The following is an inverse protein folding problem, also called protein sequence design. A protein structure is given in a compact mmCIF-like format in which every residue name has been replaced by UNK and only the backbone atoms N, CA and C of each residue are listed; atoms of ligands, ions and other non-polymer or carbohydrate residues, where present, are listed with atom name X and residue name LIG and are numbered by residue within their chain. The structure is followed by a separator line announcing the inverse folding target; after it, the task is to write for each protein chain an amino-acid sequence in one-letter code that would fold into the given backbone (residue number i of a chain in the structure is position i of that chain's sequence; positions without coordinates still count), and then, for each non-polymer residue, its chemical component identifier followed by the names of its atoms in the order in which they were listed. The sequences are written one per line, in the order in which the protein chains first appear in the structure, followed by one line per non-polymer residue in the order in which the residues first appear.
data_IF_431821904278
#
_entry.id   IF_431821904278
#
_cell.length_a   1.000
_cell.length_b   1.000
_cell.length_c   1.000
_cell.angle_alpha   90.00
_cell.angle_beta   90.00
_cell.angle_gamma   90.00
#
_symmetry.space_group_name_H-M   'P 1'
#
loop_
_entity.id
_entity.type
_entity.pdbx_description
1 polymer ?
#
# COMPACT_ATOMS: atom_id res chain seq x y z
N UNK A 1 6.78 5.16 -7.72
CA UNK A 1 7.14 3.99 -8.33
C UNK A 1 8.25 2.63 -7.63
N UNK A 2 8.04 1.69 -7.95
CA UNK A 2 8.71 1.19 -7.40
C UNK A 2 10.41 0.24 -7.74
N UNK A 3 11.39 0.27 -7.51
CA UNK A 3 12.32 0.23 -8.14
C UNK A 3 12.37 -1.23 -9.10
N UNK A 4 12.90 -0.99 -10.69
CA UNK A 4 13.23 -2.49 -11.08
C UNK A 4 13.91 -3.93 -10.47
N UNK A 5 14.22 -3.56 -9.46
CA UNK A 5 14.25 -4.75 -8.82
C UNK A 5 13.45 -5.45 -7.80
N UNK A 6 12.32 -4.81 -7.71
CA UNK A 6 11.16 -5.29 -6.81
C UNK A 6 10.06 -5.36 -7.77
N UNK A 7 9.56 -6.18 -8.00
CA UNK A 7 8.01 -6.62 -8.22
C UNK A 7 6.85 -6.12 -7.39
N UNK A 8 7.27 -6.53 -6.17
CA UNK A 8 5.91 -6.59 -5.68
C UNK A 8 6.29 -6.09 -3.99
N UNK A 9 5.53 -5.30 -3.18
CA UNK A 9 5.77 -4.40 -1.70
C UNK A 9 4.28 -4.97 -1.20
N UNK A 10 4.61 -5.29 0.02
CA UNK A 10 3.50 -5.73 0.87
C UNK A 10 3.85 -4.82 2.16
N UNK A 11 3.25 -4.13 3.06
CA UNK A 11 3.28 -3.65 4.38
C UNK A 11 1.63 -4.10 4.41
N UNK A 12 2.26 -4.56 6.15
CA UNK A 12 1.05 -5.05 6.85
C UNK A 12 1.50 -4.47 8.17
N UNK A 13 -0.20 -4.96 8.81
CA UNK A 13 -0.07 -4.25 10.15
C UNK A 13 0.42 -3.35 10.73
N UNK A 14 -0.04 -2.00 9.35
CA UNK A 14 0.54 -0.68 10.06
C UNK A 14 -0.57 -0.27 10.55
N UNK A 15 -0.54 0.38 11.58
CA UNK A 15 -0.95 0.90 12.84
C UNK A 15 -0.70 2.66 12.10
N UNK A 16 -2.26 3.12 12.21
CA UNK A 16 -2.08 4.98 12.26
C UNK A 16 -3.38 4.66 12.96
N UNK A 17 -2.73 5.60 14.25
CA UNK A 17 -3.90 5.70 15.72
C UNK A 17 -4.10 4.51 15.73
N UNK A 18 -5.66 4.71 16.09
CA UNK A 18 -6.57 3.21 16.22
C UNK A 18 -6.56 2.40 15.27
N UNK A 19 -6.31 2.51 14.11
CA UNK A 19 -6.65 2.13 12.40
C UNK A 19 -5.52 1.02 12.36
N UNK A 20 -6.05 -0.27 11.68
CA UNK A 20 -5.19 -0.96 11.12
C UNK A 20 -5.30 -1.06 9.47
N UNK A 21 -3.91 -1.03 8.57
CA UNK A 21 -4.06 -1.19 7.46
C UNK A 21 -3.04 -2.19 6.84
N UNK A 22 -3.27 -2.80 5.54
CA UNK A 22 -2.37 -3.87 4.75
C UNK A 22 -2.52 -2.72 3.44
N UNK A 23 -0.96 -2.74 2.93
CA UNK A 23 -1.12 -2.18 1.66
C UNK A 23 -0.03 -3.28 0.51
N UNK A 24 -0.57 -2.99 -0.36
CA UNK A 24 -0.44 -4.41 -1.47
C UNK A 24 0.18 -2.70 -2.91
N UNK A 25 1.59 -3.08 -3.27
CA UNK A 25 1.94 -2.23 -4.09
C UNK A 25 2.80 -3.50 -5.05
N UNK A 26 2.34 -3.42 -6.34
CA UNK A 26 2.38 -4.08 -7.80
C UNK A 26 3.08 -3.22 -8.79
N UNK A 27 4.35 -3.67 -9.13
CA UNK A 27 4.42 -2.58 -10.31
C UNK A 27 4.48 -3.41 -11.67
N UNK A 28 3.54 -2.46 -12.83
CA UNK A 28 3.09 -2.64 -13.50
C UNK A 28 3.97 -2.24 -14.41
N UNK A 29 4.87 -2.89 -15.04
CA UNK A 29 6.04 -1.81 -15.85
C UNK A 29 6.26 -0.83 -15.40
N UNK A 30 6.18 0.83 -16.22
CA UNK A 30 6.76 1.65 -15.25
C UNK A 30 6.10 2.69 -14.58
N UNK A 31 4.98 1.85 -13.96
CA UNK A 31 3.72 2.31 -12.89
C UNK A 31 3.95 1.06 -12.11
N UNK A 32 3.31 1.73 -10.71
CA UNK A 32 3.04 1.14 -9.38
C UNK A 32 1.75 1.32 -9.19
N UNK A 33 0.77 0.01 -9.13
CA UNK A 33 -0.35 -0.17 -8.58
C UNK A 33 -0.15 0.46 -6.65
N UNK A 34 -1.31 0.59 -6.09
CA UNK A 34 -1.28 0.31 -4.55
C UNK A 34 -2.87 0.09 -4.87
N UNK A 35 -2.91 -0.80 -3.65
CA UNK A 35 -4.26 -1.22 -2.93
C UNK A 35 -4.07 -1.16 -1.68
N UNK A 36 -5.08 -0.77 -0.89
CA UNK A 36 -5.40 -1.03 0.62
C UNK A 36 -6.20 -2.48 0.34
N UNK A 37 -5.84 -3.62 1.03
CA UNK A 37 -6.00 -5.19 1.12
C UNK A 37 -6.42 -5.37 2.38
N UNK A 38 -6.37 -4.85 3.28
CA UNK A 38 -7.24 -4.92 4.54
C UNK A 38 -7.30 -3.29 5.05
N UNK A 39 -8.48 -2.89 6.20
CA UNK A 39 -8.66 -1.89 6.80
C UNK A 39 -9.34 -1.96 7.74
N UNK A 40 -8.78 -1.93 9.10
CA UNK A 40 -9.70 -2.35 10.36
C UNK A 40 -9.75 -0.38 10.92
N UNK A 41 -11.04 -0.04 11.43
CA UNK A 41 -11.31 0.82 11.75
C UNK A 41 -11.19 2.29 10.49
N UNK A 42 -12.09 3.13 10.49
CA UNK A 42 -11.90 3.88 9.48
C UNK A 42 -10.96 5.27 9.72
N UNK A 43 -9.81 4.98 8.52
CA UNK A 43 -8.83 6.22 8.60
C UNK A 43 -8.70 6.64 6.76
N UNK A 44 -8.74 7.71 6.25
CA UNK A 44 -9.05 8.55 5.06
C UNK A 44 -6.96 8.00 4.88
N UNK A 45 -7.04 7.19 3.50
CA UNK A 45 -6.02 7.11 2.98
C UNK A 45 -5.74 7.93 1.91
N UNK A 46 -4.70 9.06 1.63
CA UNK A 46 -4.54 9.45 0.02
C UNK A 46 -2.80 8.31 -0.44
N UNK A 47 -2.90 8.50 -1.57
CA UNK A 47 -1.77 7.92 -2.00
C UNK A 47 -1.34 8.89 -3.25
N UNK A 48 -0.62 9.46 -2.65
CA UNK A 48 0.03 10.41 -3.60
C UNK A 48 1.20 9.86 -4.67
N UNK A 49 1.69 10.03 -6.10
CA UNK A 49 2.38 10.13 -6.80
C UNK A 49 3.68 10.47 -7.33
#
# INVERSE_FOLDING_TARGET
MLPPSLDRLVVRDLKVGGARLDLEFDRMGETTACRVTEQVDSVQVTIEV
#
